data_IF_971461886792
#
_entry.id   IF_971461886792
#
_cell.length_a   1.000
_cell.length_b   1.000
_cell.length_c   1.000
_cell.angle_alpha   90.00
_cell.angle_beta   90.00
_cell.angle_gamma   90.00
#
_symmetry.space_group_name_H-M   'P 1'
#
loop_
_entity.id
_entity.type
_entity.pdbx_description
1 polymer ?
#
# COMPACT_ATOMS: atom_id res chain seq x y z
N UNK A 1 -10.65 -24.70 -1.91
CA UNK A 1 -11.94 -23.77 -2.07
C UNK A 1 -13.12 -24.76 -2.23
N UNK A 2 -13.08 -26.20 -2.70
CA UNK A 2 -13.93 -27.07 -2.17
C UNK A 2 -14.28 -27.07 -0.78
N UNK A 3 -13.51 -28.02 0.21
CA UNK A 3 -13.48 -27.78 1.37
C UNK A 3 -14.35 -26.92 1.82
N UNK A 4 -14.18 -25.77 2.03
CA UNK A 4 -15.15 -23.96 2.39
C UNK A 4 -16.54 -24.50 1.97
N UNK A 5 -16.81 -24.81 0.43
CA UNK A 5 -17.97 -25.05 -0.34
C UNK A 5 -18.74 -26.42 0.33
N UNK A 6 -18.11 -27.34 0.24
CA UNK A 6 -18.50 -28.64 0.99
C UNK A 6 -18.72 -28.53 2.29
N UNK A 7 -18.36 -27.40 3.31
CA UNK A 7 -18.53 -27.57 4.91
C UNK A 7 -19.35 -26.73 4.81
N UNK A 8 -19.83 -25.03 4.09
CA UNK A 8 -20.56 -24.12 4.28
C UNK A 8 -21.97 -24.13 3.62
N UNK A 9 -21.54 -24.63 2.47
CA UNK A 9 -22.56 -24.67 1.34
C UNK A 9 -22.50 -23.34 0.32
N UNK A 10 -21.41 -22.21 0.63
CA UNK A 10 -21.29 -21.25 0.12
C UNK A 10 -20.14 -21.11 -0.30
N UNK A 11 -19.68 -19.96 -1.73
CA UNK A 11 -18.88 -19.85 -2.04
C UNK A 11 -17.47 -19.13 -1.58
N UNK A 12 -16.49 -19.18 -1.29
CA UNK A 12 -15.64 -18.09 -0.75
C UNK A 12 -15.66 -16.76 -2.04
N UNK A 13 -15.59 -15.81 -1.08
CA UNK A 13 -15.64 -14.68 -2.39
C UNK A 13 -14.50 -13.61 -1.30
N UNK A 14 -13.73 -13.23 -2.09
CA UNK A 14 -12.65 -12.29 -1.50
C UNK A 14 -13.21 -10.98 -1.43
N UNK A 15 -12.93 -10.19 -0.61
CA UNK A 15 -13.42 -8.74 -0.82
C UNK A 15 -12.14 -7.57 -0.68
N UNK A 16 -11.33 -7.83 0.06
CA UNK A 16 -9.89 -7.26 0.16
C UNK A 16 -8.77 -8.25 0.29
N UNK A 17 -7.54 -8.33 -0.31
CA UNK A 17 -6.48 -9.26 0.33
C UNK A 17 -5.32 -8.35 0.44
N UNK A 18 -4.88 -8.43 1.60
CA UNK A 18 -3.66 -7.60 2.23
C UNK A 18 -2.07 -8.88 1.88
N UNK A 19 -0.99 -8.09 0.85
CA UNK A 19 0.12 -8.75 0.39
C UNK A 19 1.12 -8.37 0.53
N UNK A 20 2.42 -8.63 0.48
CA UNK A 20 3.39 -7.86 0.13
C UNK A 20 3.47 -7.59 -1.28
N UNK A 21 5.04 -7.10 -1.59
CA UNK A 21 5.21 -6.66 -3.27
C UNK A 21 5.40 -7.34 -4.18
N UNK A 22 5.01 -8.37 -3.91
CA UNK A 22 5.13 -9.74 -4.57
C UNK A 22 4.23 -10.24 -5.85
N UNK A 23 4.92 -10.66 -7.25
CA UNK A 23 4.06 -10.38 -8.40
C UNK A 23 3.36 -11.76 -8.18
N UNK A 24 4.15 -12.74 -7.92
CA UNK A 24 3.82 -14.24 -7.87
C UNK A 24 2.41 -14.29 -6.87
N UNK A 25 2.49 -13.61 -5.96
CA UNK A 25 1.55 -14.11 -5.21
C UNK A 25 -0.01 -13.31 -5.96
N UNK A 26 -0.05 -12.28 -5.98
CA UNK A 26 -0.85 -11.16 -6.44
C UNK A 26 -1.66 -11.99 -7.49
N UNK A 27 -0.67 -12.57 -8.73
CA UNK A 27 -0.71 -13.30 -10.13
C UNK A 27 -1.54 -14.63 -9.69
N UNK A 28 -1.19 -15.36 -8.70
CA UNK A 28 -1.95 -16.44 -8.28
C UNK A 28 -3.27 -15.98 -7.61
N UNK A 29 -3.57 -15.07 -6.48
CA UNK A 29 -4.89 -14.63 -6.64
C UNK A 29 -5.50 -14.30 -7.63
N UNK A 30 -4.90 -13.44 -8.59
CA UNK A 30 -5.88 -13.61 -9.75
C UNK A 30 -7.02 -14.83 -9.73
N UNK A 31 -5.62 -15.60 -10.60
CA UNK A 31 -5.76 -16.74 -11.29
C UNK A 31 -6.96 -17.44 -10.26
N UNK A 32 -6.70 -17.58 -9.39
CA UNK A 32 -7.42 -18.58 -8.59
C UNK A 32 -8.57 -18.12 -8.05
N UNK A 33 -9.11 -16.92 -7.83
CA UNK A 33 -10.38 -15.84 -7.40
C UNK A 33 -11.03 -15.33 -8.07
N UNK A 34 -10.27 -13.96 -8.88
CA UNK A 34 -10.87 -13.39 -9.82
C UNK A 34 -12.09 -13.50 -10.80
N UNK A 35 -12.30 -14.71 -11.09
CA UNK A 35 -13.27 -15.29 -11.72
C UNK A 35 -14.45 -15.34 -10.92
N UNK A 36 -14.81 -15.37 -9.42
CA UNK A 36 -15.28 -15.66 -8.37
C UNK A 36 -15.73 -14.25 -7.63
N UNK A 37 -14.71 -13.60 -7.20
CA UNK A 37 -14.33 -12.10 -6.71
C UNK A 37 -14.06 -11.53 -7.23
N UNK A 38 -14.23 -10.18 -7.09
CA UNK A 38 -13.97 -8.73 -7.56
C UNK A 38 -13.63 -8.42 -6.00
N UNK A 39 -12.12 -8.71 -6.03
CA UNK A 39 -11.27 -8.45 -4.59
C UNK A 39 -10.42 -7.05 -5.30
N UNK A 40 -10.06 -6.37 -4.16
CA UNK A 40 -9.02 -5.57 -3.71
C UNK A 40 -7.94 -5.53 -3.29
N UNK A 41 -6.90 -5.63 -4.27
CA UNK A 41 -5.43 -6.21 -3.53
C UNK A 41 -4.90 -5.19 -2.34
N UNK A 42 -4.58 -5.11 -1.43
CA UNK A 42 -3.99 -4.21 -0.58
C UNK A 42 -2.37 -4.33 -0.62
N UNK A 43 -1.85 -3.45 -0.14
CA UNK A 43 0.00 -3.09 -0.36
C UNK A 43 -0.07 -3.12 1.81
N UNK A 44 0.43 -4.19 2.35
CA UNK A 44 0.66 -3.81 3.34
C UNK A 44 1.35 -2.79 3.50
N UNK A 45 1.22 -2.20 4.78
CA UNK A 45 1.97 -0.72 4.65
C UNK A 45 3.30 -1.32 5.99
N UNK A 46 3.85 -2.09 6.69
CA UNK A 46 5.15 -2.23 7.01
C UNK A 46 5.91 -2.64 5.83
N UNK A 47 5.47 -3.49 4.70
CA UNK A 47 6.46 -3.42 3.67
C UNK A 47 7.04 -2.25 3.02
N UNK A 48 5.87 -1.17 2.66
CA UNK A 48 6.42 0.09 2.55
C UNK A 48 7.13 0.80 3.28
N UNK A 49 6.80 0.53 4.30
CA UNK A 49 7.91 1.65 5.37
C UNK A 49 9.11 0.85 5.69
N UNK A 50 9.72 -0.08 5.36
CA UNK A 50 10.39 -1.09 5.35
C UNK A 50 11.34 -0.64 4.32
N UNK A 51 10.72 -0.21 2.98
CA UNK A 51 11.38 0.16 1.69
C UNK A 51 11.69 1.28 1.49
N UNK A 52 10.73 2.34 2.46
CA UNK A 52 10.92 3.78 2.49
C UNK A 52 12.59 4.29 3.07
N UNK A 53 12.44 3.37 4.41
CA UNK A 53 13.66 3.14 5.49
C UNK A 53 14.79 2.90 4.48
N UNK A 54 14.98 1.84 4.10
CA UNK A 54 15.56 1.24 2.97
C UNK A 54 16.86 2.10 1.94
N UNK A 55 15.45 2.76 1.39
CA UNK A 55 15.82 4.10 0.65
C UNK A 55 16.55 5.41 0.84
N UNK A 56 16.20 5.67 2.48
CA UNK A 56 16.11 7.21 2.86
C UNK A 56 17.42 6.88 3.85
N UNK A 57 17.88 5.41 3.90
CA UNK A 57 19.03 5.20 5.01
C UNK A 57 20.35 6.37 5.14
N UNK A 58 20.86 6.61 3.50
CA UNK A 58 21.86 7.82 3.19
C UNK A 58 21.90 9.45 3.10
N UNK A 59 19.98 9.52 4.09
CA UNK A 59 19.53 10.91 4.05
C UNK A 59 19.93 11.29 4.90
N UNK A 60 20.38 12.61 5.59
CA UNK A 60 19.83 13.24 6.79
C UNK A 60 19.16 12.92 7.90
N UNK A 61 19.09 12.53 9.28
CA UNK A 61 18.07 12.32 10.05
C UNK A 61 16.76 12.81 9.69
N UNK A 62 16.67 14.32 9.90
CA UNK A 62 15.78 15.02 9.63
C UNK A 62 15.12 15.19 8.44
N UNK A 63 15.69 14.84 7.57
CA UNK A 63 15.23 14.28 6.23
C UNK A 63 14.46 12.94 6.24
N UNK A 64 15.25 12.14 6.30
CA UNK A 64 14.89 10.80 6.23
C UNK A 64 13.44 10.72 7.20
N UNK A 65 13.56 11.64 8.87
CA UNK A 65 12.65 11.49 9.63
C UNK A 65 10.88 11.88 8.74
N UNK A 66 11.34 13.45 8.22
CA UNK A 66 10.12 13.88 7.35
C UNK A 66 9.67 13.28 6.24
N UNK A 67 10.22 12.80 5.04
CA UNK A 67 9.35 12.19 4.78
C UNK A 67 8.82 10.88 5.29
N UNK A 68 8.98 10.13 6.40
CA UNK A 68 8.75 8.84 7.11
C UNK A 68 7.01 9.64 7.79
N UNK A 69 7.38 10.72 8.28
CA UNK A 69 6.10 11.03 8.72
C UNK A 69 5.18 11.79 7.59
N UNK A 70 5.68 12.28 6.76
CA UNK A 70 4.51 12.62 5.55
C UNK A 70 4.00 11.33 4.84
N UNK A 71 4.12 9.95 4.87
CA UNK A 71 4.08 8.77 4.29
C UNK A 71 2.98 8.25 5.58
N UNK A 72 4.02 8.59 6.75
CA UNK A 72 2.23 8.04 7.61
C UNK A 72 1.40 8.87 7.57
N UNK A 73 1.12 10.15 7.70
CA UNK A 73 0.04 10.84 7.54
C UNK A 73 -0.62 10.50 6.59
N UNK A 74 -0.16 10.54 4.66
CA UNK A 74 -0.88 9.72 3.87
C UNK A 74 -1.21 8.46 4.45
N UNK A 75 -0.74 7.45 4.65
CA UNK A 75 -1.41 6.25 5.31
C UNK A 75 -2.63 6.07 6.03
N UNK A 76 -2.53 6.89 7.00
CA UNK A 76 -3.98 7.62 7.80
C UNK A 76 -4.85 8.63 7.59
N UNK A 77 -4.59 9.04 6.48
CA UNK A 77 -6.02 10.12 5.38
C UNK A 77 -7.46 8.61 5.35
N UNK A 78 -8.29 9.70 5.96
CA UNK A 78 -9.47 9.01 6.15
C UNK A 78 -10.24 8.87 4.61
N UNK A 79 -10.18 9.81 3.44
CA UNK A 79 -10.83 9.86 2.50
C UNK A 79 -9.29 9.96 1.13
N UNK A 80 -10.17 9.45 0.06
CA UNK A 80 -9.71 9.71 -0.96
C UNK A 80 -9.36 11.19 -1.45
N UNK A 81 -10.26 12.72 -1.41
CA UNK A 81 -9.66 13.66 -1.36
C UNK A 81 -8.46 14.13 -0.55
N UNK A 82 -8.76 14.00 1.10
CA UNK A 82 -7.20 13.87 1.90
C UNK A 82 -6.15 12.94 1.43
N UNK A 83 -6.00 11.91 1.39
CA UNK A 83 -5.00 11.85 0.47
C UNK A 83 -4.83 12.63 -0.66
N UNK A 84 -5.22 13.23 -1.73
CA UNK A 84 -4.46 13.26 -2.84
C UNK A 84 -4.37 14.53 -2.49
N UNK A 85 -4.66 15.72 -1.40
CA UNK A 85 -4.56 16.86 -1.44
C UNK A 85 -2.38 16.94 -0.40
N UNK A 86 -2.64 15.79 0.31
CA UNK A 86 -1.36 15.39 1.42
C UNK A 86 -0.20 14.82 0.20
N UNK A 87 -0.83 14.20 -0.26
CA UNK A 87 0.52 13.55 -1.73
C UNK A 87 1.06 15.09 -2.44
N UNK A 88 -0.28 15.71 -3.25
CA UNK A 88 0.50 16.47 -3.85
C UNK A 88 1.20 17.81 -3.12
N UNK A 89 1.05 18.20 -2.03
CA UNK A 89 1.40 18.87 -1.06
C UNK A 89 3.01 18.15 -0.76
N UNK A 90 3.17 16.94 -0.11
CA UNK A 90 4.64 16.54 -0.28
C UNK A 90 5.07 16.18 -1.14
N UNK A 91 4.57 15.80 -2.15
CA UNK A 91 4.98 15.81 -4.02
C UNK A 91 5.88 16.89 -4.28
N UNK A 92 5.26 17.97 -4.27
CA UNK A 92 5.31 19.37 -4.64
C UNK A 92 6.94 19.56 -3.57
N UNK A 93 6.93 19.53 -2.12
CA UNK A 93 8.06 19.89 -1.32
C UNK A 93 9.18 18.71 -1.30
N UNK A 94 8.75 17.67 -2.10
CA UNK A 94 10.03 16.06 -2.54
C UNK A 94 11.05 17.12 -3.61
N UNK A 95 9.93 17.65 -4.42
CA UNK A 95 10.68 17.93 -5.87
C UNK A 95 11.55 19.68 -6.08
N UNK A 96 11.21 20.16 -4.81
CA UNK A 96 11.68 21.21 -4.75
C UNK A 96 13.85 21.41 -3.91
N UNK A 97 13.40 19.88 -4.03
CA UNK A 97 15.06 19.11 -3.11
C UNK A 97 15.64 18.65 -3.47
N UNK A 98 16.96 18.94 -4.25
CA UNK A 98 17.89 17.88 -4.88
C UNK A 98 18.19 17.04 -3.99
N UNK A 99 18.75 16.75 -3.02
CA UNK A 99 18.87 15.34 -2.14
C UNK A 99 17.69 14.73 -1.93
N UNK A 100 16.17 15.00 -2.47
CA UNK A 100 15.09 13.71 -2.37
C UNK A 100 14.85 13.15 -4.28
N UNK A 101 15.43 13.56 -4.65
CA UNK A 101 14.91 13.66 -6.35
C UNK A 101 15.17 11.85 -6.76
N UNK A 102 16.36 10.83 -5.96
CA UNK A 102 15.97 9.54 -6.03
C UNK A 102 14.88 8.99 -5.64
N UNK A 103 14.72 9.55 -4.47
CA UNK A 103 13.75 9.17 -3.53
C UNK A 103 12.44 9.55 -4.23
N UNK A 104 11.67 10.63 -5.01
CA UNK A 104 11.05 11.18 -5.45
C UNK A 104 10.52 10.22 -6.43
N UNK A 105 11.63 9.92 -7.38
CA UNK A 105 11.09 9.44 -8.47
C UNK A 105 10.59 7.86 -8.48
N UNK A 106 11.62 6.87 -7.12
CA UNK A 106 11.05 6.04 -6.99
C UNK A 106 10.61 5.58 -6.13
N UNK A 107 9.85 6.95 -5.53
CA UNK A 107 8.41 6.23 -4.53
C UNK A 107 6.87 6.79 -5.63
N UNK A 108 7.62 7.90 -6.28
CA UNK A 108 6.08 7.61 -7.14
C UNK A 108 5.98 6.40 -8.36
N UNK A 109 6.84 5.82 -8.68
CA UNK A 109 6.66 4.42 -9.43
C UNK A 109 6.81 3.55 -8.84
N UNK A 110 6.82 3.69 -7.40
CA UNK A 110 6.45 2.10 -7.02
C UNK A 110 4.88 1.97 -6.18
N UNK A 111 4.67 3.24 -5.45
CA UNK A 111 4.16 3.86 -4.54
C UNK A 111 2.98 4.31 -4.83
N UNK A 112 2.31 5.00 -5.89
CA UNK A 112 1.81 6.16 -6.55
C UNK A 112 1.13 5.59 -7.65
N UNK A 113 1.82 5.27 -8.32
CA UNK A 113 1.80 5.21 -10.07
C UNK A 113 1.60 3.57 -10.19
N UNK A 114 1.94 2.61 -9.43
CA UNK A 114 2.03 1.15 -9.65
C UNK A 114 1.17 -0.12 -8.67
N UNK A 115 1.17 -1.20 -9.72
CA UNK A 115 -0.31 -2.28 -8.81
C UNK A 115 -0.82 -2.55 -7.51
N UNK A 116 0.66 -1.96 -7.11
CA UNK A 116 0.64 -1.75 -5.50
C UNK A 116 0.80 -0.36 -4.45
N UNK A 117 -0.28 0.41 -4.83
CA UNK A 117 -0.36 1.95 -4.44
C UNK A 117 -1.31 1.99 -3.59
N UNK A 118 -2.04 0.88 -3.09
CA UNK A 118 -3.32 0.72 -2.27
C UNK A 118 -2.78 0.41 -0.71
N UNK A 119 -1.74 0.93 -0.45
CA UNK A 119 -1.78 1.15 1.16
C UNK A 119 -1.97 1.79 1.78
N UNK A 120 -2.79 2.54 1.68
CA UNK A 120 -3.52 3.93 2.61
C UNK A 120 -4.91 3.24 3.34
N UNK A 121 -5.29 3.90 4.32
CA UNK A 121 -6.81 3.88 4.95
C UNK A 121 -7.95 3.89 4.45
N UNK A 122 -7.74 4.83 3.91
CA UNK A 122 -9.03 4.59 3.06
C UNK A 122 -9.66 3.81 1.79
N UNK A 123 -8.76 3.26 1.44
CA UNK A 123 -9.15 1.97 0.53
C UNK A 123 -9.81 0.92 1.30
N UNK A 124 -9.72 0.59 2.84
CA UNK A 124 -10.68 -0.24 3.42
C UNK A 124 -11.99 0.26 3.97
N UNK A 125 -12.99 -0.05 4.10
CA UNK A 125 -13.95 -0.13 4.41
C UNK A 125 -14.04 -0.06 5.94
N UNK A 126 -14.52 0.44 7.21
CA UNK A 126 -14.35 0.11 8.58
C UNK A 126 -14.68 -1.49 8.74
N UNK A 127 -14.12 -1.66 9.60
CA UNK A 127 -13.97 -3.42 10.82
C UNK A 127 -12.99 -4.32 9.57
N UNK A 128 -12.33 -3.60 8.15
CA UNK A 128 -11.37 -4.69 8.01
C UNK A 128 -9.99 -4.04 8.63
N UNK A 129 -9.04 -4.87 8.32
CA UNK A 129 -7.75 -4.55 8.72
C UNK A 129 -7.13 -3.51 7.46
N UNK A 130 -6.38 -2.84 7.98
CA UNK A 130 -5.73 -1.69 7.76
C UNK A 130 -4.77 -1.25 7.57
N UNK A 131 -3.62 -1.92 8.18
CA UNK A 131 -2.18 -1.16 8.47
C UNK A 131 -1.36 -2.44 8.13
N UNK A 132 -1.48 -3.63 8.78
CA UNK A 132 -0.21 -4.81 8.39
C UNK A 132 -0.87 -6.41 8.54
N UNK A 133 0.13 -7.27 7.51
CA UNK A 133 -0.04 -8.30 7.55
C UNK A 133 -0.26 -9.10 8.63
N UNK A 134 -1.37 -9.80 9.17
CA UNK A 134 -0.88 -10.57 10.20
C UNK A 134 0.14 -11.29 10.62
N UNK A 135 0.84 -11.32 9.39
CA UNK A 135 2.46 -12.42 9.84
C UNK A 135 3.43 -11.37 9.41
N UNK A 136 3.39 -10.53 9.69
CA UNK A 136 4.36 -9.36 9.87
C UNK A 136 5.15 -9.39 11.05
#
# INVERSE_FOLDING_TARGET
>A
RAIYTDTTGKQIRLKFVMGDAESGQLTALEQGFRDDSDFMFLMCFFHVMKKVQEKTKCLPDRVANGVLTQIYDMHFCSSFPELVQAANCYWKEWNERSDLEAFTAYFKSQWLGARFSRWQCCYTAPGFATTNNPVE
#
